data_IF_186423215228
#
_entry.id   IF_186423215228
#
_cell.length_a   1.000
_cell.length_b   1.000
_cell.length_c   1.000
_cell.angle_alpha   90.00
_cell.angle_beta   90.00
_cell.angle_gamma   90.00
#
_symmetry.space_group_name_H-M   'P 1'
#
loop_
_entity.id
_entity.type
_entity.pdbx_description
1 polymer ?
#
# COMPACT_ATOMS: atom_id res chain seq x y z
N UNK A 1 -13.89 7.20 10.32
CA UNK A 1 -13.45 6.49 8.87
C UNK A 1 -13.20 7.62 7.59
N UNK A 2 -14.34 8.51 7.57
CA UNK A 2 -13.72 10.01 6.81
C UNK A 2 -12.69 11.01 7.18
N UNK A 3 -13.18 10.84 8.71
CA UNK A 3 -11.95 12.35 8.78
C UNK A 3 -10.70 11.70 9.08
N UNK A 4 -10.48 10.41 9.33
CA UNK A 4 -8.73 9.74 9.00
C UNK A 4 -8.36 9.16 7.53
N UNK A 5 -9.08 9.99 6.87
CA UNK A 5 -8.98 9.88 5.46
C UNK A 5 -8.53 11.54 4.93
N UNK A 6 -9.42 12.27 5.30
CA UNK A 6 -9.20 13.24 5.32
C UNK A 6 -8.13 13.93 5.71
N UNK A 7 -7.31 13.77 6.86
CA UNK A 7 -6.13 13.99 7.64
C UNK A 7 -5.04 13.67 6.81
N UNK A 8 -5.17 12.11 6.57
CA UNK A 8 -4.06 11.86 5.51
C UNK A 8 -3.86 12.35 4.32
N UNK A 9 -4.71 12.81 3.52
CA UNK A 9 -4.79 13.80 2.44
C UNK A 9 -4.56 15.02 2.62
N UNK A 10 -4.73 15.31 4.01
CA UNK A 10 -4.13 16.73 4.08
C UNK A 10 -2.20 16.96 4.54
N UNK A 11 -2.01 15.33 5.11
CA UNK A 11 -0.40 15.26 5.51
C UNK A 11 -0.13 15.18 4.46
N UNK A 12 -0.32 14.53 3.74
CA UNK A 12 -0.03 14.03 2.00
C UNK A 12 0.31 15.35 1.40
N UNK A 13 -0.37 16.65 1.51
CA UNK A 13 -0.35 17.52 0.84
C UNK A 13 0.71 18.69 1.78
N UNK A 14 0.77 18.43 2.62
CA UNK A 14 2.01 19.30 3.55
C UNK A 14 3.23 18.80 3.49
N UNK A 15 3.21 16.89 2.71
CA UNK A 15 4.66 16.75 2.86
C UNK A 15 5.07 16.78 1.10
N UNK A 16 4.04 17.39 0.15
CA UNK A 16 4.51 17.33 -1.06
C UNK A 16 4.90 18.97 -1.22
N UNK A 17 4.09 19.93 -0.42
CA UNK A 17 4.38 21.01 -0.92
C UNK A 17 5.99 21.70 -1.23
N UNK A 18 6.60 21.67 0.30
CA UNK A 18 8.11 21.30 0.27
C UNK A 18 8.36 21.04 -0.79
N UNK A 19 8.46 19.93 -1.83
CA UNK A 19 9.10 19.60 -2.75
C UNK A 19 8.76 20.17 -4.13
N UNK A 20 7.73 20.89 -4.29
CA UNK A 20 7.04 21.84 -5.14
C UNK A 20 8.06 23.22 -4.80
N UNK A 21 7.82 24.06 -3.44
CA UNK A 21 8.67 24.99 -3.00
C UNK A 21 10.26 25.06 -3.26
N UNK A 22 10.69 23.70 -3.46
CA UNK A 22 12.20 23.78 -3.57
C UNK A 22 12.72 23.37 -4.76
N UNK A 23 11.56 23.55 -6.11
CA UNK A 23 12.01 23.50 -7.39
C UNK A 23 12.61 21.95 -7.82
N UNK A 24 12.36 20.49 -6.74
CA UNK A 24 12.73 19.18 -6.95
C UNK A 24 12.12 18.36 -8.14
N UNK A 25 11.46 19.16 -9.05
CA UNK A 25 10.61 18.65 -10.33
C UNK A 25 11.67 19.80 -11.04
N UNK A 26 12.43 19.01 -11.94
CA UNK A 26 12.81 19.54 -13.46
C UNK A 26 12.36 19.02 -14.44
N UNK A 27 12.22 19.84 -15.59
CA UNK A 27 12.32 18.95 -16.99
C UNK A 27 13.48 18.13 -17.47
N UNK A 28 13.42 17.19 -17.69
CA UNK A 28 13.92 16.61 -18.17
C UNK A 28 14.37 16.50 -19.72
N UNK A 29 14.97 17.30 -20.71
CA UNK A 29 14.96 17.22 -22.18
C UNK A 29 15.17 16.00 -22.60
N UNK A 30 15.80 15.10 -22.12
CA UNK A 30 16.11 13.70 -23.01
C UNK A 30 14.93 12.84 -22.89
N UNK A 31 13.73 13.17 -22.19
CA UNK A 31 12.81 12.13 -22.34
C UNK A 31 11.64 12.89 -22.17
N UNK A 32 11.76 14.40 -22.57
CA UNK A 32 9.93 14.85 -22.34
C UNK A 32 9.31 15.07 -21.48
N UNK A 33 9.61 14.60 -20.19
CA UNK A 33 8.57 14.50 -19.64
C UNK A 33 9.61 15.34 -17.84
N UNK A 34 8.69 15.90 -16.84
CA UNK A 34 8.65 16.41 -15.33
C UNK A 34 8.89 15.49 -14.88
N UNK A 35 10.09 15.28 -13.95
CA UNK A 35 9.79 14.45 -12.79
C UNK A 35 11.44 14.82 -11.90
N UNK A 36 11.06 13.74 -10.41
CA UNK A 36 12.27 14.79 -9.37
C UNK A 36 13.92 14.13 -9.59
N UNK A 37 14.50 14.89 -9.71
CA UNK A 37 15.82 14.46 -10.51
C UNK A 37 16.62 13.94 -9.29
N UNK A 38 16.96 12.98 -9.33
CA UNK A 38 17.80 11.82 -8.11
C UNK A 38 19.11 12.38 -8.21
N UNK A 39 19.61 13.17 -8.99
CA UNK A 39 20.90 13.92 -8.91
C UNK A 39 21.79 14.42 -7.73
N UNK A 40 20.14 15.49 -7.11
CA UNK A 40 20.67 16.17 -5.90
C UNK A 40 20.13 15.36 -4.53
N UNK A 41 21.66 15.33 -3.59
CA UNK A 41 21.30 14.33 -2.35
C UNK A 41 20.33 14.85 -1.55
N UNK A 42 19.95 16.03 -1.46
CA UNK A 42 19.44 16.85 -0.91
C UNK A 42 17.11 16.01 -1.15
N UNK A 43 17.22 16.28 -2.83
CA UNK A 43 16.02 15.56 -2.92
C UNK A 43 16.07 14.01 -2.71
N UNK A 44 17.08 13.23 -2.84
CA UNK A 44 17.03 12.35 -2.42
C UNK A 44 16.62 11.56 -1.36
N UNK A 45 17.40 12.07 -0.36
CA UNK A 45 17.52 11.99 0.79
C UNK A 45 16.23 12.34 1.49
N UNK A 46 15.61 13.31 0.88
CA UNK A 46 14.06 13.61 1.24
C UNK A 46 13.26 12.44 1.15
N UNK A 47 13.19 12.33 -0.41
CA UNK A 47 12.32 11.22 -0.48
C UNK A 47 12.82 9.91 0.05
N UNK A 48 13.67 9.58 0.46
CA UNK A 48 14.14 8.16 0.95
C UNK A 48 13.72 7.86 2.57
N UNK A 49 13.99 9.12 3.12
CA UNK A 49 13.41 9.33 4.57
C UNK A 49 11.90 9.42 4.01
N UNK A 50 10.73 9.98 3.67
CA UNK A 50 9.39 10.19 3.63
C UNK A 50 9.11 8.90 3.00
N UNK A 51 9.59 8.53 2.18
CA UNK A 51 8.75 7.34 1.25
C UNK A 51 8.57 5.88 1.61
N UNK A 52 10.42 5.91 2.83
CA UNK A 52 10.82 4.13 3.20
C UNK A 52 10.89 4.50 4.73
N UNK A 53 11.62 5.75 5.25
CA UNK A 53 12.12 5.42 6.65
C UNK A 53 11.05 5.62 7.69
N UNK A 54 10.31 6.76 7.45
CA UNK A 54 9.08 7.18 7.84
C UNK A 54 7.74 5.85 8.65
N UNK A 55 7.31 5.90 7.20
CA UNK A 55 6.05 4.24 6.63
C UNK A 55 6.27 3.76 7.78
N UNK A 56 7.42 2.89 7.00
CA UNK A 56 8.50 1.55 8.09
C UNK A 56 8.38 1.99 9.48
N UNK A 57 9.00 2.87 10.11
CA UNK A 57 9.19 3.24 11.34
C UNK A 57 8.00 3.30 12.07
N UNK A 58 7.08 4.26 11.72
CA UNK A 58 5.23 4.05 11.97
C UNK A 58 4.71 2.53 11.76
N UNK A 59 4.88 1.68 10.82
CA UNK A 59 4.24 0.44 10.91
C UNK A 59 4.75 -0.39 11.99
N UNK A 60 6.20 -0.62 12.39
CA UNK A 60 6.98 -0.99 13.25
C UNK A 60 6.42 -1.00 14.45
N UNK A 61 6.30 0.71 14.89
CA UNK A 61 5.72 1.08 16.02
C UNK A 61 4.52 0.41 16.62
N UNK A 62 4.17 0.47 15.15
CA UNK A 62 2.20 0.42 15.78
C UNK A 62 1.92 -1.20 15.76
N UNK A 63 3.37 -2.16 15.27
CA UNK A 63 3.12 -3.56 15.29
C UNK A 63 3.82 -3.60 16.76
N UNK A 64 4.88 -3.20 17.33
CA UNK A 64 5.93 -3.67 17.95
C UNK A 64 4.45 -3.40 19.62
N UNK A 65 3.98 -1.87 19.26
CA UNK A 65 2.94 -1.58 20.54
C UNK A 65 1.57 -2.50 20.98
N UNK A 66 1.06 -3.20 19.61
CA UNK A 66 -0.09 -3.84 19.53
C UNK A 66 0.57 -5.20 20.01
N UNK A 67 1.41 -5.96 19.89
CA UNK A 67 2.45 -7.17 20.25
C UNK A 67 2.45 -7.20 21.61
N UNK A 68 3.08 -5.96 21.94
CA UNK A 68 2.98 -5.26 23.97
C UNK A 68 2.12 -5.43 24.73
N UNK A 69 1.09 -4.83 23.81
CA UNK A 69 -0.44 -4.86 24.72
C UNK A 69 -0.89 -5.89 24.96
N UNK A 70 -1.16 -6.83 23.52
CA UNK A 70 -1.25 -8.29 23.51
C UNK A 70 -0.65 -9.00 24.96
N UNK A 71 0.51 -8.70 25.14
CA UNK A 71 1.50 -9.44 26.08
C UNK A 71 1.25 -9.05 27.31
N UNK A 72 0.70 -7.90 27.53
CA UNK A 72 0.40 -7.68 28.74
C UNK A 72 -1.35 -7.33 28.86
N UNK A 73 -2.03 -7.71 28.27
CA UNK A 73 -3.15 -8.46 28.24
C UNK A 73 -3.87 -9.63 29.09
N UNK A 74 -2.63 -10.39 27.99
CA UNK A 74 -2.41 -11.87 28.41
C UNK A 74 -2.18 -12.37 29.43
N UNK A 75 -1.53 -11.40 30.09
CA UNK A 75 -0.79 -11.48 31.62
C UNK A 75 -1.92 -11.77 32.33
N UNK A 76 -3.13 -10.69 32.39
CA UNK A 76 -4.43 -10.02 33.03
C UNK A 76 -5.62 -10.83 32.58
N UNK A 77 -5.43 -12.44 31.79
CA UNK A 77 -6.73 -13.63 31.17
C UNK A 77 -7.77 -13.39 32.21
N UNK A 78 -8.54 -12.40 31.73
CA UNK A 78 -9.91 -11.87 32.56
C UNK A 78 -10.86 -12.04 31.33
N UNK A 79 -11.19 -11.96 30.36
CA UNK A 79 -12.06 -11.87 28.94
C UNK A 79 -11.29 -12.45 27.64
N UNK A 80 -12.05 -13.69 27.90
CA UNK A 80 -11.80 -14.64 26.81
C UNK A 80 -12.79 -13.90 25.41
N UNK A 81 -13.80 -13.07 25.86
CA UNK A 81 -14.36 -12.38 24.42
C UNK A 81 -13.65 -11.39 23.84
N UNK A 82 -13.01 -10.59 24.27
CA UNK A 82 -12.13 -9.50 24.02
C UNK A 82 -10.56 -10.44 22.92
N UNK A 83 -10.26 -11.58 23.07
CA UNK A 83 -8.78 -12.28 22.61
C UNK A 83 -9.63 -12.34 21.32
N UNK A 84 -10.84 -12.44 20.66
CA UNK A 84 -11.54 -13.58 19.53
C UNK A 84 -11.61 -12.14 18.57
N UNK A 85 -11.77 -11.36 19.11
CA UNK A 85 -11.84 -9.76 18.50
C UNK A 85 -10.52 -9.01 18.11
N UNK A 86 -9.24 -9.35 19.25
CA UNK A 86 -8.01 -9.03 18.91
C UNK A 86 -7.19 -9.78 18.15
N UNK A 87 -7.78 -11.18 17.78
CA UNK A 87 -7.28 -11.99 16.72
C UNK A 87 -7.65 -11.64 15.25
N UNK A 88 -8.38 -11.14 15.29
CA UNK A 88 -9.58 -10.63 13.90
C UNK A 88 -8.29 -9.58 13.50
N UNK A 89 -8.37 -8.83 14.73
CA UNK A 89 -7.24 -7.42 14.31
C UNK A 89 -5.88 -7.48 14.07
N UNK A 90 -5.51 -8.25 14.71
CA UNK A 90 -4.03 -8.90 14.69
C UNK A 90 -3.56 -9.93 13.38
N UNK A 91 -5.04 -10.23 12.74
CA UNK A 91 -5.02 -11.11 11.18
C UNK A 91 -4.96 -9.87 10.30
N UNK A 92 -5.65 -9.00 10.52
CA UNK A 92 -5.97 -7.77 9.44
C UNK A 92 -4.05 -6.91 9.58
N UNK A 93 -3.74 -6.77 10.69
CA UNK A 93 -2.73 -5.84 10.81
C UNK A 93 -1.31 -6.78 10.59
N UNK A 94 -1.37 -8.37 10.04
CA UNK A 94 -0.57 -9.00 9.91
C UNK A 94 -0.20 -8.68 7.88
N UNK A 95 -1.73 -8.64 7.10
CA UNK A 95 -1.76 -8.61 6.25
C UNK A 95 -1.21 -7.22 5.92
N UNK A 96 -1.49 -5.96 6.84
CA UNK A 96 -1.23 -4.73 6.25
C UNK A 96 0.52 -4.85 6.21
N UNK A 97 0.80 -5.38 7.29
CA UNK A 97 2.19 -5.91 6.98
C UNK A 97 2.72 -6.45 6.21
N UNK A 98 2.25 -7.66 5.67
CA UNK A 98 2.87 -8.64 4.47
C UNK A 98 2.96 -7.30 3.32
N UNK A 99 1.84 -7.03 3.16
CA UNK A 99 1.66 -5.28 2.20
C UNK A 99 2.50 -4.37 1.85
N UNK A 100 3.12 -3.93 3.04
CA UNK A 100 3.60 -2.97 2.69
C UNK A 100 5.14 -3.78 2.99
N UNK A 101 5.57 -4.78 3.09
CA UNK A 101 6.84 -5.91 3.40
C UNK A 101 7.02 -5.82 1.76
N UNK A 102 5.84 -6.55 1.10
CA UNK A 102 6.08 -6.82 -0.48
C UNK A 102 6.11 -5.15 -1.36
N UNK A 103 5.58 -4.09 -0.80
CA UNK A 103 5.97 -2.67 -1.33
C UNK A 103 7.29 -2.37 -1.52
N UNK A 104 7.95 -2.70 -0.34
CA UNK A 104 9.06 -1.98 0.66
C UNK A 104 10.28 -2.99 -0.58
N UNK A 105 10.30 -4.52 -0.64
CA UNK A 105 10.56 -5.56 -1.62
C UNK A 105 11.12 -5.06 -3.19
N UNK A 106 9.41 -4.35 -3.61
CA UNK A 106 10.08 -4.20 -4.59
C UNK A 106 10.24 -2.32 -4.78
N UNK A 107 10.78 -1.80 -3.98
CA UNK A 107 11.95 -0.46 -3.88
C UNK A 107 13.17 -0.53 -3.85
N UNK A 108 13.37 -1.94 -3.44
CA UNK A 108 14.44 -2.32 -3.29
C UNK A 108 15.72 -2.47 -4.30
N UNK A 109 15.78 -3.06 -5.30
CA UNK A 109 16.17 -2.50 -6.54
C UNK A 109 16.33 -1.36 -6.92
N UNK A 110 15.34 -0.86 -7.18
CA UNK A 110 15.56 1.39 -7.02
C UNK A 110 16.52 2.20 -5.99
N UNK A 111 16.33 1.46 -4.49
CA UNK A 111 16.87 1.80 -3.77
C UNK A 111 18.77 1.33 -3.88
N UNK A 112 18.82 0.18 -4.08
CA UNK A 112 20.24 -0.20 -4.21
C UNK A 112 21.11 0.40 -5.18
N UNK A 113 20.68 0.69 -6.78
CA UNK A 113 21.02 1.48 -7.50
C UNK A 113 21.64 2.64 -7.28
N UNK A 114 20.33 3.20 -6.61
CA UNK A 114 20.60 4.44 -5.98
C UNK A 114 21.74 4.49 -4.73
N UNK A 115 21.85 3.64 -4.07
CA UNK A 115 23.18 3.35 -3.15
C UNK A 115 24.22 3.38 -3.73
N UNK A 116 24.55 2.62 -5.02
CA UNK A 116 25.72 2.46 -5.85
C UNK A 116 25.73 4.07 -6.77
N UNK A 117 25.10 4.58 -6.96
CA UNK A 117 25.05 5.84 -7.37
C UNK A 117 25.69 6.96 -6.33
N UNK A 118 25.64 6.97 -5.03
CA UNK A 118 26.18 7.86 -3.72
C UNK A 118 27.74 7.00 -4.03
N UNK A 119 28.14 6.06 -4.10
CA UNK A 119 28.90 5.21 -4.09
C UNK A 119 30.12 5.39 -5.03
N UNK A 120 29.36 5.34 -6.44
CA UNK A 120 30.49 5.66 -7.60
C UNK A 120 30.25 7.28 -7.71
N UNK A 121 29.09 8.39 -7.33
CA UNK A 121 28.81 9.39 -8.63
C UNK A 121 28.48 9.51 -10.25
N UNK A 122 28.26 7.86 -10.30
CA UNK A 122 27.39 7.37 -11.73
C UNK A 122 26.10 6.97 -11.46
N UNK A 123 25.26 7.66 -12.47
CA UNK A 123 23.71 7.71 -12.04
C UNK A 123 23.80 6.73 -13.80
N UNK A 124 22.96 5.21 -13.77
CA UNK A 124 22.47 4.35 -14.52
C UNK A 124 21.30 4.83 -15.12
N UNK A 125 21.59 5.19 -16.33
CA UNK A 125 19.99 5.82 -16.83
C UNK A 125 18.70 5.00 -16.71
N UNK A 126 19.18 3.38 -16.83
CA UNK A 126 18.08 2.51 -16.28
C UNK A 126 17.31 2.63 -14.89
N UNK A 127 17.56 3.58 -14.10
CA UNK A 127 17.36 3.68 -12.65
C UNK A 127 15.98 4.56 -12.55
N UNK A 128 15.80 5.07 -13.44
CA UNK A 128 14.05 5.80 -13.86
C UNK A 128 13.31 4.77 -14.63
N UNK A 129 13.61 3.88 -15.43
CA UNK A 129 12.89 3.25 -16.16
C UNK A 129 12.38 2.05 -15.03
N UNK A 130 13.68 1.24 -14.57
CA UNK A 130 13.04 0.26 -13.06
C UNK A 130 11.98 0.70 -12.52
N UNK A 131 12.43 2.36 -12.09
CA UNK A 131 11.33 2.72 -11.11
C UNK A 131 10.06 2.75 -11.68
N UNK A 132 10.04 3.57 -12.50
CA UNK A 132 8.71 3.54 -13.09
C UNK A 132 7.86 1.93 -13.30
N UNK A 133 8.33 1.12 -13.85
CA UNK A 133 8.21 -0.20 -13.96
C UNK A 133 7.49 -0.64 -12.65
N UNK A 134 8.37 -0.78 -11.34
CA UNK A 134 7.86 -1.22 -10.53
C UNK A 134 6.95 -0.14 -9.72
N UNK A 135 6.86 0.80 -9.63
CA UNK A 135 5.21 1.60 -9.27
C UNK A 135 4.33 1.41 -10.31
N UNK A 136 4.73 0.65 -11.54
CA UNK A 136 3.64 0.22 -12.12
C UNK A 136 3.29 -1.37 -11.89
N UNK A 137 3.99 -1.64 -11.79
CA UNK A 137 3.74 -2.92 -11.34
C UNK A 137 2.76 -3.14 -9.43
N UNK A 138 3.08 -2.43 -9.05
CA UNK A 138 2.95 -2.51 -6.99
C UNK A 138 1.58 -1.44 -7.17
N UNK A 139 1.34 -0.83 -8.28
CA UNK A 139 -0.39 -0.18 -8.53
C UNK A 139 -1.12 -1.34 -8.52
N UNK A 140 -0.35 -2.52 -9.57
CA UNK A 140 -1.70 -3.29 -10.52
C UNK A 140 -1.09 -4.61 -9.34
N UNK A 141 -0.24 -4.76 -8.38
CA UNK A 141 -0.50 -5.91 -7.34
C UNK A 141 -1.05 -5.45 -6.38
N UNK A 142 -0.89 -4.77 -5.46
CA UNK A 142 -2.00 -4.35 -4.28
C UNK A 142 -2.87 -4.60 -4.80
N UNK A 143 -3.64 -4.36 -5.17
CA UNK A 143 -5.38 -4.62 -5.18
C UNK A 143 -5.48 -6.03 -5.39
N UNK A 144 -4.56 -6.88 -6.09
CA UNK A 144 -5.00 -7.99 -6.45
C UNK A 144 -4.48 -8.67 -4.69
N UNK A 145 -3.47 -8.63 -4.28
CA UNK A 145 -2.96 -8.86 -3.20
C UNK A 145 -3.76 -8.64 -1.65
N UNK A 146 -4.42 -7.41 -2.18
CA UNK A 146 -6.16 -7.24 -1.27
C UNK A 146 -6.87 -7.91 -0.36
N UNK A 147 -7.32 -8.12 -2.24
CA UNK A 147 -8.40 -9.49 -2.39
C UNK A 147 -7.89 -10.72 -1.68
N UNK A 148 -6.42 -11.28 -2.27
CA UNK A 148 -6.59 -12.45 -1.84
C UNK A 148 -5.95 -12.81 -0.29
N UNK A 149 -5.73 -11.56 0.36
CA UNK A 149 -5.08 -11.73 1.53
C UNK A 149 -6.37 -10.86 2.63
N UNK A 150 -6.99 -10.78 1.86
CA UNK A 150 -8.00 -9.99 2.93
C UNK A 150 -9.62 -11.33 3.16
N UNK A 151 -9.77 -12.15 3.83
CA UNK A 151 -10.90 -12.78 3.73
C UNK A 151 -12.45 -12.76 3.33
N UNK A 152 -12.60 -11.21 4.30
CA UNK A 152 -14.00 -10.95 3.83
C UNK A 152 -13.99 -10.04 2.09
N UNK A 153 -12.80 -9.66 1.89
CA UNK A 153 -13.10 -9.17 0.51
C UNK A 153 -12.86 -10.38 -0.41
N UNK A 154 -12.15 -11.33 -0.45
CA UNK A 154 -12.27 -12.92 -0.86
C UNK A 154 -13.70 -13.73 -1.29
N UNK A 155 -14.66 -13.41 -0.24
CA UNK A 155 -15.59 -13.90 0.25
C UNK A 155 -16.57 -13.18 -0.26
N UNK A 156 -17.06 -11.89 -0.84
CA UNK A 156 -17.33 -10.72 -1.52
C UNK A 156 -17.37 -11.16 -2.89
N UNK A 157 -15.68 -11.12 -3.21
CA UNK A 157 -15.43 -11.56 -4.77
C UNK A 157 -15.75 -12.51 -5.01
N UNK A 158 -15.44 -13.68 -4.42
CA UNK A 158 -16.72 -15.05 -5.05
C UNK A 158 -17.50 -15.22 -5.20
N UNK A 159 -18.17 -14.14 -3.79
CA UNK A 159 -19.91 -14.77 -3.57
C UNK A 159 -20.64 -13.41 -5.45
N UNK A 160 -19.64 -12.22 -5.57
CA UNK A 160 -20.05 -11.51 -7.04
C UNK A 160 -19.50 -12.25 -8.09
N UNK A 161 -18.83 -13.13 -8.17
CA UNK A 161 -18.40 -14.28 -9.24
C UNK A 161 -19.10 -14.86 -9.74
N UNK A 162 -19.92 -15.38 -8.17
CA UNK A 162 -20.57 -17.07 -8.55
C UNK A 162 -22.24 -16.33 -9.07
N UNK A 163 -22.17 -14.99 -8.65
CA UNK A 163 -23.47 -14.42 -8.82
C UNK A 163 -23.68 -14.16 -10.55
N UNK A 164 -22.71 -13.35 -10.82
CA UNK A 164 -22.58 -13.12 -12.67
C UNK A 164 -22.43 -14.43 -13.12
N UNK A 165 -22.64 -15.51 -12.82
CA UNK A 165 -22.55 -17.22 -13.19
C UNK A 165 -24.16 -17.69 -13.14
N UNK A 166 -25.14 -16.81 -13.17
CA UNK A 166 -26.24 -17.46 -12.41
C UNK A 166 -27.33 -16.17 -13.04
N UNK A 167 -26.96 -16.25 -14.08
CA UNK A 167 -28.48 -15.45 -15.38
C UNK A 167 -29.29 -16.61 -14.90
N UNK A 168 -30.38 -16.30 -14.01
CA UNK A 168 -31.62 -17.23 -14.36
C UNK A 168 -32.21 -17.24 -16.16
N UNK A 169 -32.48 -18.13 -16.49
CA UNK A 169 -33.20 -18.45 -17.86
C UNK A 169 -34.50 -18.17 -16.92
N UNK A 170 -35.42 -16.95 -17.40
CA UNK A 170 -36.55 -16.61 -17.29
C UNK A 170 -37.50 -17.45 -18.40
N UNK A 171 -38.08 -18.68 -17.40
CA UNK A 171 -38.54 -19.15 -17.32
C UNK A 171 -40.10 -18.69 -17.12
N UNK A 172 -40.84 -17.80 -18.45
CA UNK A 172 -42.01 -17.17 -18.63
C UNK A 172 -42.77 -18.19 -18.29
N UNK A 173 -43.71 -19.14 -17.21
CA UNK A 173 -44.34 -20.08 -17.23
C UNK A 173 -45.79 -19.16 -17.12
N UNK A 174 -46.29 -18.79 -18.59
CA UNK A 174 -47.38 -18.40 -18.43
C UNK A 174 -48.43 -19.07 -18.08
N UNK A 175 -48.64 -18.64 -16.84
CA UNK A 175 -50.38 -19.14 -16.36
C UNK A 175 -51.62 -18.55 -16.63
N UNK A 176 -51.89 -18.85 -17.98
CA UNK A 176 -52.93 -18.71 -18.57
C UNK A 176 -54.17 -20.02 -17.96
N UNK A 177 -54.73 -19.63 -16.63
CA UNK A 177 -56.16 -20.31 -16.17
C UNK A 177 -56.48 -19.57 -14.46
N UNK A 178 -57.38 -19.07 -15.26
CA UNK A 178 -58.71 -18.94 -13.80
C UNK A 178 -59.69 -17.86 -13.90
N UNK A 179 -60.30 -18.16 -15.35
CA UNK A 179 -61.71 -17.74 -14.80
C UNK A 179 -62.58 -17.19 -15.99
#
# INVERSE_FOLDING_TARGET
MIRLVLIQWLIDFIVYIPALFLHYFEYTPNYYYCQLVYTDIRVSMYTGVIAYIFPMNAIGLIYFYIVHCIKRMGNLAIYPNRQQSNQRDLTVLRQIIILVSMLCMMGVPATSLYLWYIITGYLYPLIYQLQWLAFAISLSILPILTVFLTRQLRELFYRAFRRGHHIHPIIVVQQHNLN
#
